data_IF_301539655936
#
_entry.id   IF_301539655936
#
_cell.length_a   1.000
_cell.length_b   1.000
_cell.length_c   1.000
_cell.angle_alpha   90.00
_cell.angle_beta   90.00
_cell.angle_gamma   90.00
#
_symmetry.space_group_name_H-M   'P 1'
#
loop_
_entity.id
_entity.type
_entity.pdbx_description
1 polymer ?
#
# COMPACT_ATOMS: atom_id res chain seq x y z
N UNK A 1 -31.79 42.17 -54.11
CA UNK A 1 -32.44 42.50 -52.87
C UNK A 1 -32.96 40.67 -52.19
N UNK A 2 -32.08 39.95 -51.76
CA UNK A 2 -31.99 38.94 -51.10
C UNK A 2 -30.64 38.34 -51.44
N UNK A 3 -29.28 38.64 -51.14
CA UNK A 3 -27.90 37.98 -51.25
C UNK A 3 -27.43 38.38 -50.12
N UNK A 4 -28.15 39.54 -49.40
CA UNK A 4 -26.99 39.94 -48.05
C UNK A 4 -27.74 39.46 -47.22
N UNK A 5 -28.60 39.03 -46.74
CA UNK A 5 -29.21 38.43 -45.68
C UNK A 5 -28.54 36.97 -44.65
N UNK A 6 -28.03 36.30 -46.02
CA UNK A 6 -27.51 34.75 -45.61
C UNK A 6 -26.23 34.92 -45.25
N UNK A 7 -25.57 36.33 -45.27
CA UNK A 7 -24.23 36.10 -44.60
C UNK A 7 -23.89 36.46 -42.77
N UNK A 8 -25.01 36.96 -41.89
CA UNK A 8 -25.00 37.46 -41.06
C UNK A 8 -25.28 36.22 -39.86
N UNK A 9 -25.44 35.05 -40.14
CA UNK A 9 -26.05 33.73 -39.49
C UNK A 9 -24.43 33.16 -39.25
N UNK A 10 -23.18 33.75 -39.33
CA UNK A 10 -22.07 31.95 -39.23
C UNK A 10 -20.94 33.07 -38.97
N UNK A 11 -20.87 33.56 -37.72
CA UNK A 11 -19.74 33.84 -36.60
C UNK A 11 -19.91 32.74 -35.89
N UNK A 12 -19.08 32.34 -35.94
CA UNK A 12 -18.65 31.22 -34.98
C UNK A 12 -17.93 32.02 -33.85
N UNK A 13 -18.67 31.88 -32.95
CA UNK A 13 -18.45 31.84 -31.30
C UNK A 13 -17.01 32.06 -30.67
N UNK A 14 -16.45 32.50 -30.34
CA UNK A 14 -14.96 32.49 -29.95
C UNK A 14 -14.66 31.41 -28.91
N UNK A 15 -14.57 29.91 -29.43
CA UNK A 15 -14.67 29.16 -28.37
C UNK A 15 -13.33 29.01 -27.12
N UNK A 16 -13.98 29.50 -26.13
CA UNK A 16 -13.44 30.21 -24.78
C UNK A 16 -13.01 28.80 -24.06
N UNK A 17 -12.91 27.82 -24.10
CA UNK A 17 -12.54 26.45 -23.60
C UNK A 17 -11.33 25.95 -23.67
N UNK A 18 -10.63 26.47 -24.81
CA UNK A 18 -8.86 26.43 -24.96
C UNK A 18 -8.65 27.04 -23.40
N UNK A 19 -9.20 27.83 -22.91
CA UNK A 19 -8.29 28.31 -21.24
C UNK A 19 -8.30 27.42 -20.33
N UNK A 20 -9.75 26.41 -19.83
CA UNK A 20 -10.33 25.43 -18.87
C UNK A 20 -9.48 24.66 -19.36
N UNK A 21 -9.48 24.01 -20.43
CA UNK A 21 -8.80 22.61 -21.00
C UNK A 21 -7.09 23.01 -20.54
N UNK A 22 -6.80 24.03 -21.06
CA UNK A 22 -5.32 24.17 -20.64
C UNK A 22 -5.01 24.23 -18.99
N UNK A 23 -5.74 24.70 -18.40
CA UNK A 23 -5.51 25.19 -16.81
C UNK A 23 -5.55 23.83 -16.20
N UNK A 24 -6.61 22.72 -16.43
CA UNK A 24 -6.58 21.40 -15.99
C UNK A 24 -5.59 20.45 -16.39
N UNK A 25 -5.15 21.05 -17.42
CA UNK A 25 -4.28 19.90 -18.70
C UNK A 25 -2.70 20.64 -18.14
N UNK A 26 -2.41 21.81 -17.45
CA UNK A 26 -1.18 22.11 -16.78
C UNK A 26 -1.25 21.49 -14.86
N UNK A 27 -2.81 21.56 -14.65
CA UNK A 27 -2.72 21.12 -13.29
C UNK A 27 -2.17 19.51 -13.43
N UNK A 28 -3.22 18.62 -14.57
CA UNK A 28 -2.58 17.38 -14.17
C UNK A 28 -1.25 16.50 -14.87
N UNK A 29 -0.53 17.68 -15.58
CA UNK A 29 1.04 17.43 -15.92
C UNK A 29 1.74 17.67 -14.63
N UNK A 30 1.21 18.68 -14.11
CA UNK A 30 2.02 18.93 -12.76
C UNK A 30 1.55 17.79 -11.71
N UNK A 31 0.45 17.10 -11.63
CA UNK A 31 -0.08 16.03 -10.85
C UNK A 31 1.13 14.73 -11.43
N UNK A 32 1.18 14.56 -13.06
CA UNK A 32 2.14 13.53 -13.33
C UNK A 32 3.06 13.24 -13.06
N UNK A 33 4.10 14.71 -12.85
CA UNK A 33 5.65 14.99 -12.03
C UNK A 33 5.75 14.75 -10.74
N UNK A 34 5.03 14.29 -9.97
CA UNK A 34 5.07 14.61 -8.72
C UNK A 34 3.99 12.99 -8.30
N UNK A 35 3.53 12.53 -8.85
CA UNK A 35 3.03 10.86 -8.83
C UNK A 35 3.86 9.58 -8.53
N UNK A 36 4.50 9.64 -9.41
CA UNK A 36 5.63 8.76 -9.75
C UNK A 36 5.83 7.46 -8.63
N UNK A 37 6.87 8.89 -7.68
CA UNK A 37 7.56 8.01 -5.79
C UNK A 37 5.97 7.94 -5.28
N UNK A 38 5.20 8.55 -5.17
CA UNK A 38 3.97 8.16 -4.38
C UNK A 38 3.21 7.08 -5.04
N UNK A 39 3.04 6.99 -6.43
CA UNK A 39 1.95 6.00 -6.73
C UNK A 39 2.66 4.85 -6.64
N UNK A 40 3.89 4.89 -7.12
CA UNK A 40 5.17 3.55 -6.71
C UNK A 40 5.22 2.92 -5.46
N UNK A 41 5.43 4.38 -4.65
CA UNK A 41 5.15 3.59 -2.98
C UNK A 41 3.75 2.91 -2.59
N UNK A 42 2.81 3.80 -2.93
CA UNK A 42 1.73 3.35 -2.64
C UNK A 42 1.27 2.58 -3.12
N UNK A 43 1.45 1.71 -4.41
CA UNK A 43 0.91 0.76 -4.99
C UNK A 43 2.47 -0.90 -4.24
N UNK A 44 3.21 -0.09 -3.78
CA UNK A 44 4.41 -1.23 -3.56
C UNK A 44 4.11 -1.70 -1.88
N UNK A 45 3.72 -0.52 -1.33
CA UNK A 45 3.16 -0.85 -0.09
C UNK A 45 1.89 -1.71 -0.39
N UNK A 46 0.71 -1.29 -0.92
CA UNK A 46 -0.87 -1.66 -1.14
C UNK A 46 -0.43 -3.65 -1.84
N UNK A 47 0.52 -4.00 -2.59
CA UNK A 47 1.23 -5.02 -3.03
C UNK A 47 1.86 -6.08 -1.40
N UNK A 48 2.55 -4.84 -0.81
CA UNK A 48 2.95 -5.86 0.19
C UNK A 48 2.23 -6.25 1.44
N UNK A 49 1.12 -5.43 1.58
CA UNK A 49 0.51 -5.70 2.39
C UNK A 49 -0.68 -6.95 1.67
N UNK A 50 -1.29 -6.89 0.65
CA UNK A 50 -1.80 -7.84 -0.22
C UNK A 50 -1.01 -8.97 0.02
N UNK A 51 0.11 -9.12 -0.55
CA UNK A 51 0.84 -10.59 -0.19
C UNK A 51 1.49 -11.12 1.14
N UNK A 52 2.10 -9.89 2.21
CA UNK A 52 2.58 -10.24 3.19
C UNK A 52 1.55 -10.47 3.98
N UNK A 53 0.19 -10.05 4.06
CA UNK A 53 -0.94 -10.19 5.33
C UNK A 53 -1.73 -10.89 5.40
N UNK A 54 -1.94 -11.81 3.95
CA UNK A 54 -2.25 -13.38 4.05
C UNK A 54 -1.58 -14.43 4.71
N UNK A 55 -0.55 -14.33 4.62
CA UNK A 55 0.67 -14.92 4.89
C UNK A 55 0.83 -15.01 6.17
N UNK A 56 0.64 -13.85 6.72
CA UNK A 56 0.66 -13.24 8.65
C UNK A 56 -0.06 -13.69 8.95
N UNK A 57 -2.05 -13.38 8.18
CA UNK A 57 -2.81 -14.39 9.14
C UNK A 57 -2.83 -16.01 9.04
N UNK A 58 -1.84 -15.97 7.75
CA UNK A 58 -1.82 -17.74 7.89
C UNK A 58 -1.34 -18.07 9.20
N UNK A 59 0.02 -17.65 9.24
CA UNK A 59 1.50 -17.88 10.03
C UNK A 59 1.00 -17.79 11.69
N UNK A 60 -0.08 -16.80 11.80
CA UNK A 60 -0.95 -16.28 13.47
C UNK A 60 -1.64 -17.33 13.07
N UNK A 61 -2.67 -17.31 12.40
CA UNK A 61 -3.81 -18.88 12.76
C UNK A 61 -3.08 -20.19 12.85
N UNK A 62 -2.03 -20.46 12.08
CA UNK A 62 -1.61 -21.74 12.58
C UNK A 62 -0.39 -21.93 13.75
N UNK A 63 0.50 -21.27 13.98
CA UNK A 63 1.40 -20.57 14.62
C UNK A 63 1.21 -19.97 15.89
N UNK A 64 0.18 -19.43 16.54
CA UNK A 64 -0.28 -18.94 17.69
C UNK A 64 1.28 -18.13 18.53
N UNK A 65 1.88 -17.48 17.86
CA UNK A 65 3.25 -17.77 18.01
C UNK A 65 3.50 -16.14 19.35
N UNK A 66 2.44 -15.79 19.54
CA UNK A 66 2.05 -15.07 20.94
C UNK A 66 1.03 -15.92 22.14
N UNK A 67 1.00 -17.20 21.91
CA UNK A 67 0.39 -17.84 22.89
C UNK A 67 -1.25 -17.35 23.36
N UNK A 68 -1.92 -16.44 22.52
CA UNK A 68 -2.73 -15.59 22.61
C UNK A 68 -4.35 -16.11 22.80
N UNK A 69 -4.39 -17.66 21.94
CA UNK A 69 -5.12 -18.58 22.42
C UNK A 69 -5.48 -19.16 23.69
N UNK A 70 -6.69 -19.32 24.12
CA UNK A 70 -6.75 -19.83 25.19
C UNK A 70 -6.46 -21.59 25.80
N UNK A 71 -6.21 -21.91 24.66
CA UNK A 71 -5.60 -23.51 24.48
C UNK A 71 -3.92 -23.51 24.02
N UNK A 72 -2.95 -22.39 24.19
CA UNK A 72 -2.25 -22.12 23.94
C UNK A 72 -1.14 -22.05 25.59
N UNK A 73 -0.41 -22.67 26.30
CA UNK A 73 -0.08 -23.19 27.17
C UNK A 73 0.92 -21.97 27.66
N UNK A 74 0.30 -21.09 28.74
CA UNK A 74 0.12 -19.76 29.39
C UNK A 74 0.96 -20.20 31.29
N UNK A 75 2.12 -19.73 31.03
CA UNK A 75 3.20 -19.76 32.50
C UNK A 75 4.21 -20.09 32.24
N UNK A 76 5.24 -20.58 33.07
CA UNK A 76 6.86 -21.13 32.99
C UNK A 76 6.42 -22.24 32.48
N UNK A 77 7.41 -22.49 30.98
CA UNK A 77 7.63 -23.50 30.22
C UNK A 77 8.08 -24.14 31.21
N UNK A 78 7.91 -26.02 31.12
CA UNK A 78 8.87 -26.80 31.91
C UNK A 78 10.53 -26.74 30.83
N UNK A 79 11.13 -26.28 31.36
CA UNK A 79 12.30 -26.51 30.67
C UNK A 79 12.75 -27.89 30.25
N UNK A 80 13.01 -28.41 29.47
CA UNK A 80 13.14 -29.68 29.22
C UNK A 80 14.42 -30.11 29.96
N UNK A 81 14.17 -31.13 30.67
CA UNK A 81 15.63 -31.68 31.66
C UNK A 81 16.26 -32.69 30.65
N UNK A 82 17.05 -31.48 30.30
CA UNK A 82 18.02 -31.78 29.55
C UNK A 82 19.04 -33.00 30.46
N UNK A 83 19.08 -34.29 29.79
CA UNK A 83 19.93 -35.38 30.80
C UNK A 83 21.05 -34.97 31.32
N UNK A 84 21.94 -34.03 30.64
CA UNK A 84 22.73 -33.28 31.40
C UNK A 84 22.58 -33.11 32.97
N UNK A 85 23.74 -33.76 33.51
CA UNK A 85 24.33 -32.98 35.12
C UNK A 85 24.26 -31.30 35.33
N UNK A 86 23.56 -31.02 36.48
CA UNK A 86 24.15 -29.93 36.57
C UNK A 86 25.23 -29.55 36.52
N UNK A 87 26.49 -30.17 36.92
CA UNK A 87 28.04 -30.66 36.71
C UNK A 87 28.51 -29.71 35.31
N UNK A 88 27.77 -31.13 34.53
CA UNK A 88 28.45 -30.78 32.97
C UNK A 88 28.15 -29.59 32.41
N UNK A 89 27.02 -28.74 32.56
CA UNK A 89 26.54 -27.81 32.48
C UNK A 89 27.41 -26.65 32.28
N UNK A 90 27.71 -26.34 34.05
CA UNK A 90 28.92 -25.36 34.87
C UNK A 90 30.17 -25.49 33.92
N UNK A 91 30.27 -26.27 33.67
CA UNK A 91 31.81 -26.77 33.26
C UNK A 91 31.93 -25.91 31.45
N UNK A 92 30.28 -25.84 30.46
CA UNK A 92 30.82 -25.18 29.39
C UNK A 92 30.63 -23.33 29.92
N UNK A 93 30.01 -23.04 30.71
CA UNK A 93 29.69 -21.78 30.93
C UNK A 93 30.79 -20.98 30.39
N UNK A 94 32.45 -21.08 30.83
CA UNK A 94 33.68 -20.74 31.30
C UNK A 94 34.73 -20.72 30.05
#
# INVERSE_FOLDING_TARGET
MQLEDAQAAEKPEPIKERSAVRRFWEGWKRFGKKTGDIQARGLLTFFYFVLLSPFALAVRWWSDPLAIKPRSAKGWRPRGDDEETPQERATRQF
#
